data_IF_329475149887
#
_entry.id   IF_329475149887
#
_cell.length_a   1.000
_cell.length_b   1.000
_cell.length_c   1.000
_cell.angle_alpha   90.00
_cell.angle_beta   90.00
_cell.angle_gamma   90.00
#
_symmetry.space_group_name_H-M   'P 1'
#
loop_
_entity.id
_entity.type
_entity.pdbx_description
1 polymer ?
#
# COMPACT_ATOMS: atom_id res chain seq x y z
N UNK A 1 19.38 -15.54 -16.88
CA UNK A 1 17.85 -15.02 -17.40
C UNK A 1 17.06 -16.07 -16.45
N UNK A 2 16.96 -17.34 -16.60
CA UNK A 2 16.34 -18.58 -16.33
C UNK A 2 16.77 -19.10 -14.80
N UNK A 3 18.08 -18.82 -14.70
CA UNK A 3 18.49 -18.79 -13.28
C UNK A 3 17.86 -17.76 -12.40
N UNK A 4 17.35 -16.69 -12.50
CA UNK A 4 17.23 -15.29 -11.65
C UNK A 4 15.47 -15.46 -11.53
N UNK A 5 14.94 -16.02 -13.18
CA UNK A 5 13.45 -16.36 -12.69
C UNK A 5 13.01 -17.36 -11.74
N UNK A 6 14.01 -18.54 -11.84
CA UNK A 6 13.77 -20.04 -10.75
C UNK A 6 13.63 -19.21 -9.48
N UNK A 7 14.89 -18.40 -9.07
CA UNK A 7 14.97 -18.03 -7.94
C UNK A 7 13.95 -17.09 -7.48
N UNK A 8 13.16 -16.36 -8.15
CA UNK A 8 12.21 -15.90 -7.94
C UNK A 8 10.86 -16.19 -7.47
N UNK A 9 10.79 -17.44 -8.34
CA UNK A 9 9.37 -18.22 -8.07
C UNK A 9 10.06 -19.40 -6.80
N UNK A 10 11.31 -19.81 -6.68
CA UNK A 10 11.13 -20.38 -5.27
C UNK A 10 11.21 -20.02 -4.41
N UNK A 11 11.69 -18.21 -4.33
CA UNK A 11 11.15 -17.64 -2.83
C UNK A 11 9.82 -16.81 -2.89
N UNK A 12 9.46 -16.79 -3.61
CA UNK A 12 7.70 -16.55 -3.13
C UNK A 12 6.73 -17.67 -3.26
N UNK A 13 7.24 -19.04 -3.83
CA UNK A 13 6.55 -20.19 -3.47
C UNK A 13 6.78 -21.11 -1.56
N UNK A 14 8.24 -20.66 -1.30
CA UNK A 14 8.70 -21.14 0.32
C UNK A 14 8.25 -19.85 1.11
N UNK A 15 7.92 -18.70 0.63
CA UNK A 15 7.20 -17.19 1.22
C UNK A 15 5.80 -17.94 2.00
N UNK A 16 4.82 -18.27 0.62
CA UNK A 16 3.89 -18.91 0.68
C UNK A 16 3.68 -20.06 1.68
N UNK A 17 4.16 -21.07 1.38
CA UNK A 17 4.22 -21.98 2.17
C UNK A 17 4.30 -21.51 3.45
N UNK A 18 5.05 -21.13 4.17
CA UNK A 18 5.37 -20.59 5.03
C UNK A 18 4.19 -19.59 5.71
N UNK A 19 3.46 -18.62 4.92
CA UNK A 19 2.32 -18.29 5.19
C UNK A 19 1.30 -18.73 5.40
N UNK A 20 1.07 -20.04 4.54
CA UNK A 20 0.06 -20.80 4.79
C UNK A 20 0.31 -21.01 6.25
N UNK A 21 1.53 -21.93 6.75
CA UNK A 21 1.80 -22.71 7.92
C UNK A 21 1.24 -21.65 8.93
N UNK A 22 1.56 -20.57 8.54
CA UNK A 22 1.70 -19.69 10.08
C UNK A 22 0.07 -19.27 10.15
N UNK A 23 -0.81 -19.12 8.72
CA UNK A 23 -1.92 -18.76 8.83
C UNK A 23 -2.80 -20.10 9.58
N UNK A 24 -2.67 -21.10 9.48
CA UNK A 24 -3.65 -22.50 9.79
C UNK A 24 -2.93 -22.48 11.50
N UNK A 25 -2.15 -22.14 11.92
CA UNK A 25 -1.57 -22.21 13.38
C UNK A 25 -2.39 -20.67 13.98
N UNK A 26 -2.54 -19.35 13.63
CA UNK A 26 -3.32 -18.49 13.69
C UNK A 26 -4.80 -18.92 13.53
N UNK A 27 -5.29 -19.00 12.48
CA UNK A 27 -6.30 -19.33 12.70
C UNK A 27 -6.77 -20.50 12.84
N UNK A 28 -6.33 -21.19 14.20
CA UNK A 28 -6.94 -22.81 14.81
C UNK A 28 -8.81 -22.69 14.60
N UNK A 29 -8.95 -23.86 15.01
CA UNK A 29 -10.87 -23.95 15.19
C UNK A 29 -11.18 -23.00 16.25
N UNK A 30 -10.20 -22.97 17.32
CA UNK A 30 -11.38 -22.33 18.14
C UNK A 30 -11.36 -20.46 17.83
N UNK A 31 -10.05 -20.07 17.74
CA UNK A 31 -9.85 -18.40 16.73
C UNK A 31 -10.64 -18.55 15.80
N UNK A 32 -11.03 -19.46 15.26
CA UNK A 32 -12.11 -19.16 13.45
C UNK A 32 -13.10 -18.88 14.42
N UNK A 33 -13.41 -19.79 15.31
CA UNK A 33 -15.01 -19.45 15.64
C UNK A 33 -15.45 -18.11 16.61
N UNK A 34 -14.41 -17.99 17.17
CA UNK A 34 -14.47 -16.57 18.11
C UNK A 34 -14.07 -15.41 16.65
N UNK A 35 -13.02 -15.13 15.92
CA UNK A 35 -13.01 -14.60 14.45
C UNK A 35 -15.12 -14.23 14.09
N UNK A 36 -15.20 -15.51 13.73
CA UNK A 36 -16.66 -15.53 12.95
C UNK A 36 -17.18 -14.70 13.81
N UNK A 37 -18.07 -15.17 15.03
CA UNK A 37 -18.64 -14.26 16.15
C UNK A 37 -18.37 -12.93 16.39
N UNK A 38 -17.07 -12.32 16.14
CA UNK A 38 -16.87 -10.60 16.30
C UNK A 38 -16.82 -10.26 15.24
N UNK A 39 -16.16 -11.14 14.15
CA UNK A 39 -16.42 -9.89 13.15
C UNK A 39 -18.62 -9.98 12.66
N UNK A 40 -19.06 -10.89 12.58
CA UNK A 40 -20.40 -10.46 12.36
C UNK A 40 -21.09 -9.41 13.62
N UNK A 41 -21.08 -9.73 14.40
CA UNK A 41 -21.16 -8.67 16.08
C UNK A 41 -20.29 -7.35 15.15
N UNK A 42 -19.20 -7.59 14.94
CA UNK A 42 -18.80 -6.12 14.49
C UNK A 42 -19.35 -5.61 13.59
N UNK A 43 -19.85 -6.62 12.51
CA UNK A 43 -20.32 -5.78 11.19
C UNK A 43 -22.28 -5.56 11.82
N UNK A 44 -22.79 -6.03 12.00
CA UNK A 44 -24.02 -5.85 12.95
C UNK A 44 -24.29 -4.55 13.52
N UNK A 45 -23.15 -4.11 14.56
CA UNK A 45 -23.04 -2.85 14.81
C UNK A 45 -22.58 -1.72 14.30
N UNK A 46 -21.74 -2.00 13.63
CA UNK A 46 -20.85 -1.13 12.55
C UNK A 46 -22.47 -0.69 11.76
N UNK A 47 -23.23 -1.54 11.22
CA UNK A 47 -24.33 -1.00 10.32
C UNK A 47 -25.30 -0.50 10.77
N UNK A 48 -25.32 -0.54 12.11
CA UNK A 48 -26.19 0.09 13.04
C UNK A 48 -25.90 1.29 13.37
N UNK A 49 -24.31 1.56 13.71
CA UNK A 49 -23.61 2.87 13.71
C UNK A 49 -24.09 4.07 12.16
N UNK A 50 -23.88 3.25 10.91
CA UNK A 50 -23.83 3.64 9.47
C UNK A 50 -24.95 4.41 9.62
N UNK A 51 -26.07 3.52 10.04
CA UNK A 51 -27.83 3.99 9.85
C UNK A 51 -27.76 5.55 10.64
N UNK A 52 -27.65 5.31 11.79
CA UNK A 52 -27.49 6.62 12.32
C UNK A 52 -27.04 8.07 11.90
N UNK A 53 -25.83 8.09 10.87
CA UNK A 53 -24.95 8.86 10.41
C UNK A 53 -26.25 9.61 9.66
N UNK A 54 -26.08 11.29 9.70
CA UNK A 54 -26.80 11.67 8.81
C UNK A 54 -25.44 12.69 7.85
N UNK A 55 -25.94 13.42 6.83
CA UNK A 55 -24.83 14.19 6.18
C UNK A 55 -23.90 14.97 6.92
N UNK A 56 -24.34 15.36 8.21
CA UNK A 56 -23.18 16.58 9.02
C UNK A 56 -21.99 15.22 9.19
N UNK A 57 -21.81 14.09 9.10
CA UNK A 57 -20.94 13.03 9.52
C UNK A 57 -19.43 13.54 8.68
N UNK A 58 -18.44 14.11 8.76
CA UNK A 58 -17.29 14.10 8.27
C UNK A 58 -16.60 13.39 7.76
N UNK A 59 -17.09 12.34 6.52
CA UNK A 59 -16.82 11.16 5.98
C UNK A 59 -15.19 11.88 4.68
N UNK A 60 -15.62 12.81 4.54
CA UNK A 60 -14.27 13.22 3.90
C UNK A 60 -13.19 13.08 4.34
N UNK A 61 -12.99 13.33 5.77
CA UNK A 61 -11.96 13.45 6.67
C UNK A 61 -11.13 11.89 7.19
N UNK A 62 -12.59 11.30 7.53
CA UNK A 62 -12.41 9.71 8.16
C UNK A 62 -11.86 9.08 6.60
N UNK A 63 -12.76 8.84 5.94
CA UNK A 63 -12.06 8.53 4.63
C UNK A 63 -10.30 8.77 4.44
N UNK A 64 -10.37 9.83 4.04
CA UNK A 64 -9.16 10.75 4.07
C UNK A 64 -7.75 10.41 4.75
N UNK A 65 -7.71 10.59 5.92
CA UNK A 65 -7.16 10.00 6.61
C UNK A 65 -6.89 8.41 6.73
N UNK A 66 -8.10 7.68 6.44
CA UNK A 66 -7.94 6.01 6.58
C UNK A 66 -7.28 5.78 5.62
N UNK A 67 -7.89 5.92 4.40
CA UNK A 67 -7.23 5.45 2.85
C UNK A 67 -6.02 5.95 2.50
N UNK A 68 -6.06 7.60 2.99
CA UNK A 68 -4.62 8.51 2.76
C UNK A 68 -3.42 7.45 3.77
N UNK A 69 -3.34 6.97 4.66
CA UNK A 69 -2.38 6.19 5.92
C UNK A 69 -2.32 4.50 4.71
N UNK A 70 -2.97 3.89 4.40
CA UNK A 70 -2.77 2.96 3.18
C UNK A 70 -2.26 2.99 2.18
N UNK A 71 -2.67 4.51 1.46
CA UNK A 71 -1.83 4.57 0.71
C UNK A 71 -0.69 5.14 1.02
N UNK A 72 -0.29 5.65 1.36
CA UNK A 72 1.31 5.95 2.00
C UNK A 72 1.77 5.13 2.73
N UNK A 73 1.14 3.89 3.01
CA UNK A 73 1.97 3.09 3.82
C UNK A 73 1.99 1.43 2.30
N UNK A 74 3.64 2.35 1.75
CA UNK A 74 4.05 1.28 0.72
C UNK A 74 4.80 0.34 1.31
N UNK A 75 5.31 -0.70 1.80
CA UNK A 75 6.19 -1.30 1.90
C UNK A 75 6.80 -2.56 0.34
N UNK A 76 7.60 -2.65 0.01
CA UNK A 76 7.99 -3.49 -1.15
C UNK A 76 8.75 -4.50 -1.07
N UNK A 77 8.40 -5.89 -0.87
CA UNK A 77 8.74 -7.31 -0.39
C UNK A 77 9.49 -7.14 -1.78
N UNK A 78 10.65 -7.55 -1.71
CA UNK A 78 11.87 -7.68 -2.12
C UNK A 78 12.24 -9.04 -1.73
N UNK A 79 12.23 -9.71 -1.28
CA UNK A 79 12.33 -10.85 -0.58
C UNK A 79 13.75 -11.42 -0.63
N UNK A 80 14.69 -10.38 -0.60
CA UNK A 80 15.86 -10.93 -0.28
C UNK A 80 16.49 -11.11 0.73
N UNK A 81 17.50 -11.89 1.15
CA UNK A 81 17.84 -12.31 2.23
C UNK A 81 19.31 -11.76 2.44
N UNK A 82 19.97 -12.13 3.81
CA UNK A 82 20.98 -11.45 4.14
C UNK A 82 22.46 -11.73 2.96
N UNK A 83 22.35 -13.23 3.07
CA UNK A 83 23.30 -13.88 1.45
C UNK A 83 23.05 -13.36 0.72
N UNK A 84 22.36 -12.50 -0.06
CA UNK A 84 21.80 -12.25 -1.35
C UNK A 84 23.52 -11.10 -1.46
N UNK A 85 23.86 -10.68 -0.48
CA UNK A 85 24.03 -9.25 -0.49
C UNK A 85 25.54 -9.63 -1.09
N UNK A 86 25.76 -10.96 -0.87
CA UNK A 86 27.41 -11.32 -1.45
C UNK A 86 27.54 -12.08 -2.87
N UNK A 87 26.43 -13.21 -3.43
CA UNK A 87 25.73 -13.46 -4.62
C UNK A 87 25.38 -12.73 -5.42
N UNK A 88 24.47 -11.97 -5.17
CA UNK A 88 23.42 -11.04 -5.75
C UNK A 88 24.34 -9.47 -6.48
N UNK A 89 24.78 -8.84 -6.05
CA UNK A 89 25.86 -7.86 -5.68
C UNK A 89 26.45 -8.16 -7.21
N UNK A 90 27.31 -9.02 -7.70
CA UNK A 90 28.08 -8.22 -8.99
C UNK A 90 26.56 -9.18 -10.57
N UNK A 91 25.38 -9.54 -10.05
CA UNK A 91 24.87 -9.04 -11.01
C UNK A 91 23.28 -8.14 -10.87
N UNK A 92 23.65 -7.06 -10.03
CA UNK A 92 22.40 -6.57 -9.96
C UNK A 92 22.09 -5.76 -10.95
N UNK A 93 22.90 -5.24 -11.99
CA UNK A 93 22.21 -4.89 -13.13
C UNK A 93 20.76 -5.96 -14.01
N UNK A 94 21.40 -7.47 -13.82
CA UNK A 94 20.53 -8.00 -14.19
C UNK A 94 19.48 -8.63 -13.77
N UNK A 95 19.21 -7.70 -12.51
CA UNK A 95 17.70 -7.96 -11.23
C UNK A 95 16.89 -7.18 -11.59
N UNK A 96 17.47 -6.28 -12.64
CA UNK A 96 16.29 -5.04 -12.95
C UNK A 96 14.26 -6.23 -13.10
N UNK A 97 14.42 -6.74 -13.47
CA UNK A 97 13.20 -7.89 -14.12
C UNK A 97 12.44 -8.22 -12.15
N UNK A 98 13.91 -8.67 -11.51
CA UNK A 98 13.39 -9.28 -10.46
C UNK A 98 12.71 -8.12 -9.36
N UNK A 99 13.07 -7.14 -9.42
CA UNK A 99 12.68 -5.97 -8.51
C UNK A 99 11.22 -5.32 -9.33
N UNK A 100 11.23 -5.11 -10.58
CA UNK A 100 10.08 -5.20 -11.43
C UNK A 100 8.69 -6.12 -10.92
N UNK A 101 9.49 -7.27 -10.73
CA UNK A 101 8.59 -8.73 -9.91
C UNK A 101 7.82 -8.56 -8.06
N UNK A 102 9.08 -7.95 -7.79
CA UNK A 102 8.84 -7.45 -6.54
C UNK A 102 7.67 -6.19 -6.22
N UNK A 103 7.88 -5.60 -6.94
CA UNK A 103 6.87 -4.01 -6.76
C UNK A 103 5.81 -4.69 -7.28
N UNK A 104 5.17 -5.10 -8.88
CA UNK A 104 4.06 -6.07 -8.52
C UNK A 104 3.52 -6.71 -7.89
N UNK A 105 4.21 -7.68 -7.16
CA UNK A 105 3.50 -8.76 -6.21
C UNK A 105 3.23 -7.82 -4.81
N UNK A 106 4.26 -6.67 -4.62
CA UNK A 106 3.90 -5.31 -2.93
C UNK A 106 2.77 -5.00 -3.65
N UNK A 107 2.41 -4.52 -4.94
CA UNK A 107 1.23 -3.53 -5.89
C UNK A 107 0.27 -5.07 -5.27
N UNK A 108 -0.13 -5.70 -5.73
CA UNK A 108 -0.93 -7.13 -5.41
C UNK A 108 -1.77 -7.53 -4.31
N UNK A 109 -0.87 -7.59 -3.44
CA UNK A 109 -1.16 -7.30 -1.65
C UNK A 109 -1.60 -6.66 -1.26
N UNK A 110 -1.24 -5.06 -1.71
CA UNK A 110 -1.41 -3.96 -1.28
C UNK A 110 -3.06 -3.21 -1.72
N UNK A 111 -3.27 -3.59 -2.86
CA UNK A 111 -4.03 -3.66 -3.90
C UNK A 111 -5.66 -4.27 -3.46
N UNK A 112 -5.44 -5.77 -2.55
CA UNK A 112 -6.27 -6.06 -1.87
C UNK A 112 -6.62 -5.42 -0.36
N UNK A 113 -5.67 -4.84 -0.40
CA UNK A 113 -5.84 -4.46 1.54
C UNK A 113 -6.57 -3.30 1.10
N UNK A 114 -6.33 -2.46 0.41
CA UNK A 114 -6.88 -1.20 -0.28
C UNK A 114 -8.70 -1.35 -0.71
N UNK A 115 -8.98 -2.27 -1.16
CA UNK A 115 -10.24 -2.67 -2.07
C UNK A 115 -10.83 -3.52 -0.82
N UNK A 116 -10.30 -3.68 0.44
CA UNK A 116 -11.01 -4.12 2.08
C UNK A 116 -11.23 -3.22 2.71
N UNK A 117 -10.37 -2.10 2.69
CA UNK A 117 -10.71 -0.69 3.33
C UNK A 117 -11.62 -0.04 2.70
N UNK A 118 -11.55 0.18 1.24
CA UNK A 118 -12.65 0.72 0.49
C UNK A 118 -14.14 0.34 0.76
N UNK A 119 -14.11 -1.13 0.71
CA UNK A 119 -15.47 -1.92 0.79
C UNK A 119 -15.82 -1.35 2.20
N UNK A 120 -15.00 -1.26 3.38
CA UNK A 120 -15.46 -1.19 4.78
C UNK A 120 -16.03 -0.01 4.90
N UNK A 121 -14.88 0.90 3.93
CA UNK A 121 -16.10 2.66 4.23
C UNK A 121 -16.87 3.16 3.49
N UNK A 122 -17.08 2.54 2.19
CA UNK A 122 -17.93 2.72 1.38
C UNK A 122 -19.27 2.54 1.87
N UNK A 123 -20.43 1.55 2.58
CA UNK A 123 -21.27 2.02 3.76
C UNK A 123 -21.59 3.21 4.38
N UNK A 124 -20.86 3.72 5.06
CA UNK A 124 -20.35 5.11 5.36
C UNK A 124 -20.34 6.23 4.52
N UNK A 125 -19.63 6.31 3.35
CA UNK A 125 -19.72 6.88 2.55
C UNK A 125 -21.17 6.91 1.58
N UNK A 126 -21.70 5.74 1.38
CA UNK A 126 -22.79 5.95 0.27
C UNK A 126 -24.02 6.53 1.23
N UNK A 127 -23.98 6.65 2.98
CA UNK A 127 -24.97 7.17 3.43
C UNK A 127 -25.38 7.86 3.65
N UNK A 128 -23.99 9.31 3.98
CA UNK A 128 -23.51 10.50 4.32
C UNK A 128 -23.88 11.07 2.53
N UNK A 129 -23.44 10.28 1.94
CA UNK A 129 -23.75 11.70 0.64
C UNK A 129 -24.60 11.11 -0.14
N UNK A 130 -25.71 10.41 -0.28
CA UNK A 130 -26.56 9.30 -0.82
C UNK A 130 -26.20 9.30 -2.24
N UNK A 131 -25.15 9.31 -2.52
CA UNK A 131 -24.43 8.80 -3.76
C UNK A 131 -24.68 7.32 -3.99
N UNK A 132 -25.16 6.73 -3.39
CA UNK A 132 -25.22 5.07 -3.57
C UNK A 132 -23.78 4.51 -3.51
N UNK A 133 -23.03 3.45 -4.26
CA UNK A 133 -22.22 2.53 -4.29
C UNK A 133 -21.78 2.43 -6.03
N UNK A 134 -22.23 3.86 -7.19
CA UNK A 134 -21.85 3.82 -7.99
C UNK A 134 -20.22 4.43 -7.94
N UNK A 135 -19.61 5.42 -7.01
CA UNK A 135 -18.77 5.65 -7.00
C UNK A 135 -17.04 4.74 -6.38
N UNK A 136 -17.92 3.41 -6.42
CA UNK A 136 -17.11 2.54 -5.70
C UNK A 136 -15.91 1.97 -6.93
N UNK A 137 -16.42 1.73 -7.84
CA UNK A 137 -15.04 1.39 -9.00
C UNK A 137 -14.14 2.34 -9.29
N UNK A 138 -14.81 3.56 -9.71
CA UNK A 138 -14.36 5.17 -9.89
C UNK A 138 -12.78 5.67 -8.72
N UNK A 139 -13.26 5.12 -7.23
CA UNK A 139 -13.00 6.11 -6.63
C UNK A 139 -11.37 4.38 -5.92
N UNK A 140 -11.64 3.05 -6.69
CA UNK A 140 -11.08 1.98 -6.37
C UNK A 140 -9.96 2.06 -7.49
N UNK A 141 -10.23 2.59 -8.64
CA UNK A 141 -9.63 2.76 -9.83
C UNK A 141 -8.35 4.03 -8.97
N UNK A 142 -8.95 5.27 -8.77
CA UNK A 142 -7.78 6.14 -8.37
C UNK A 142 -6.90 5.71 -7.71
N UNK A 143 -7.47 5.20 -6.12
CA UNK A 143 -6.67 4.49 -5.30
C UNK A 143 -5.69 3.76 -5.67
N UNK A 144 -5.86 2.95 -6.71
CA UNK A 144 -4.88 1.48 -7.67
C UNK A 144 -4.12 2.69 -8.23
N UNK A 145 -4.21 3.44 -9.08
CA UNK A 145 -3.22 4.09 -9.59
C UNK A 145 -2.60 5.11 -8.50
N UNK A 146 -2.89 6.27 -7.70
CA UNK A 146 -2.00 6.34 -6.57
C UNK A 146 -1.48 5.65 -5.84
N UNK A 147 -1.96 3.98 -5.40
CA UNK A 147 -0.97 3.07 -5.14
C UNK A 147 0.43 2.91 -5.68
N UNK A 148 -0.03 2.69 -7.29
CA UNK A 148 1.23 2.48 -7.84
C UNK A 148 2.15 3.53 -7.96
N UNK A 149 1.86 4.79 -7.98
CA UNK A 149 2.46 6.07 -7.94
C UNK A 149 3.68 6.12 -6.71
N UNK A 150 2.60 5.88 -5.46
CA UNK A 150 3.58 5.70 -4.11
C UNK A 150 4.72 4.61 -4.38
N UNK A 151 4.45 3.40 -4.69
CA UNK A 151 5.12 2.27 -4.72
C UNK A 151 6.43 2.58 -5.39
N UNK A 152 6.49 2.95 -6.45
CA UNK A 152 7.37 3.84 -7.46
C UNK A 152 8.24 4.98 -6.32
N UNK A 153 7.39 5.90 -6.46
CA UNK A 153 8.33 6.74 -4.92
C UNK A 153 9.25 6.13 -3.94
N UNK A 154 8.35 4.97 -3.65
CA UNK A 154 8.94 4.62 -2.20
C UNK A 154 10.06 3.98 -2.95
N UNK A 155 9.94 3.53 -4.04
CA UNK A 155 11.62 2.71 -4.93
C UNK A 155 12.37 3.68 -4.86
N UNK A 156 12.20 4.88 -5.22
CA UNK A 156 13.26 5.80 -5.19
C UNK A 156 13.93 5.88 -3.86
N UNK A 157 13.14 6.35 -2.70
CA UNK A 157 13.51 6.57 -1.85
C UNK A 157 14.55 5.63 -1.14
N UNK A 158 14.32 4.63 -1.32
CA UNK A 158 14.82 3.41 -0.82
C UNK A 158 16.37 3.75 -0.77
N UNK A 159 16.79 4.47 -2.13
CA UNK A 159 17.90 4.41 -2.49
C UNK A 159 18.68 5.45 -1.79
N UNK A 160 17.97 6.39 -0.80
CA UNK A 160 18.32 7.32 -0.23
C UNK A 160 18.40 6.63 1.61
N UNK A 161 19.74 6.80 2.01
CA UNK A 161 20.18 6.63 3.17
C UNK A 161 20.18 7.51 4.10
N UNK A 162 19.03 8.07 4.16
CA UNK A 162 18.79 9.17 5.50
C UNK A 162 17.18 8.86 5.67
N UNK A 163 17.24 8.78 7.14
CA UNK A 163 15.95 8.11 7.78
C UNK A 163 15.19 9.32 8.07
N UNK A 164 15.98 10.62 8.31
CA UNK A 164 15.09 11.99 8.26
C UNK A 164 14.49 12.17 7.11
N UNK A 165 15.28 11.82 5.77
CA UNK A 165 14.50 11.64 4.32
C UNK A 165 13.28 11.12 4.34
N UNK A 166 13.35 9.78 5.22
CA UNK A 166 12.54 8.68 4.85
C UNK A 166 10.94 8.91 5.35
N UNK A 167 11.35 9.60 6.96
CA UNK A 167 10.01 9.62 7.44
C UNK A 167 9.39 11.40 6.94
N UNK A 168 10.06 12.29 6.53
CA UNK A 168 9.22 13.33 5.86
C UNK A 168 8.75 12.94 4.60
N UNK A 169 9.51 12.21 3.69
CA UNK A 169 8.68 11.60 2.73
C UNK A 169 7.43 11.06 2.78
N UNK A 170 7.58 10.00 3.82
CA UNK A 170 6.22 9.60 4.46
C UNK A 170 5.40 10.86 5.23
N UNK A 171 5.57 12.06 6.07
CA UNK A 171 4.60 12.46 6.27
C UNK A 171 4.55 13.48 5.09
N UNK A 172 4.92 13.54 4.34
CA UNK A 172 4.44 14.63 2.87
C UNK A 172 3.57 13.97 2.05
N UNK A 173 3.74 12.65 1.74
CA UNK A 173 2.99 11.72 0.81
C UNK A 173 1.42 10.95 1.66
N UNK A 174 1.53 11.33 2.94
CA UNK A 174 0.77 11.20 3.98
C UNK A 174 -0.57 12.14 3.99
N UNK A 175 -0.05 13.55 3.89
CA UNK A 175 -0.47 14.85 3.97
C UNK A 175 -1.35 14.61 2.66
N UNK A 176 -0.46 14.72 1.45
CA UNK A 176 -1.09 14.91 0.09
C UNK A 176 -2.28 13.96 0.17
N UNK A 177 -1.66 12.57 0.39
CA UNK A 177 -2.74 11.16 0.25
C UNK A 177 -4.05 11.73 0.53
N UNK A 178 -3.84 11.69 1.60
CA UNK A 178 -4.89 12.03 2.54
C UNK A 178 -6.19 13.42 2.29
N UNK A 179 -5.41 14.71 1.53
CA UNK A 179 -6.03 15.64 1.19
C UNK A 179 -6.59 15.10 -0.08
N UNK A 180 -5.31 14.38 -1.07
CA UNK A 180 -6.43 13.98 -2.44
C UNK A 180 -7.76 13.55 -2.03
N UNK A 181 -7.41 12.48 -1.20
CA UNK A 181 -8.66 11.66 -1.02
C UNK A 181 -10.03 12.48 -0.32
N UNK A 182 -9.88 13.55 0.97
CA UNK A 182 -10.40 14.61 1.01
C UNK A 182 -11.50 14.97 -0.09
N UNK A 183 -10.63 15.92 -1.31
CA UNK A 183 -10.77 16.21 -1.97
C UNK A 183 -12.07 16.06 -3.24
N UNK A 184 -11.24 14.63 -3.18
CA UNK A 184 -11.96 13.21 -3.99
C UNK A 184 -13.91 13.04 -3.89
N UNK A 185 -13.55 13.12 -2.28
CA UNK A 185 -15.03 12.38 -1.75
C UNK A 185 -15.69 14.00 -1.04
N UNK A 186 -15.28 14.80 -1.29
CA UNK A 186 -15.95 16.28 -1.10
C UNK A 186 -16.57 16.27 -2.89
N UNK A 187 -16.35 16.00 -3.60
CA UNK A 187 -16.89 16.19 -5.27
C UNK A 187 -15.72 17.48 -5.95
N UNK A 188 -15.14 17.80 -5.22
CA UNK A 188 -13.98 19.12 -5.28
C UNK A 188 -14.19 19.95 -6.78
N UNK A 189 -14.10 21.00 -6.86
CA UNK A 189 -14.03 21.21 -8.71
C UNK A 189 -12.87 20.42 -9.41
N UNK A 190 -12.85 20.29 -10.63
CA UNK A 190 -11.87 19.61 -11.39
C UNK A 190 -10.21 20.19 -11.33
N UNK A 191 -10.19 21.28 -11.13
CA UNK A 191 -9.15 21.93 -11.51
C UNK A 191 -8.02 21.88 -9.82
N UNK A 192 -8.98 21.27 -8.66
CA UNK A 192 -8.15 20.68 -7.87
C UNK A 192 -7.51 19.66 -8.27
N UNK A 193 -8.12 19.06 -8.74
CA UNK A 193 -7.29 17.31 -9.65
C UNK A 193 -6.55 17.42 -10.16
N UNK A 194 -6.59 18.76 -11.10
CA UNK A 194 -5.19 19.26 -11.81
C UNK A 194 -4.04 19.75 -10.91
N UNK A 195 -4.04 20.36 -10.05
CA UNK A 195 -3.56 20.74 -9.35
C UNK A 195 -2.18 19.35 -8.43
N UNK A 196 -3.45 17.98 -8.10
CA UNK A 196 -2.99 17.31 -7.27
C UNK A 196 -1.99 16.00 -8.11
N UNK A 197 -2.40 16.32 -9.66
CA UNK A 197 -1.91 15.81 -10.87
C UNK A 197 -0.18 16.21 -10.72
N UNK A 198 -0.09 17.65 -10.89
CA UNK A 198 0.91 18.38 -11.18
C UNK A 198 1.72 18.33 -9.35
N UNK A 199 1.21 18.22 -8.39
CA UNK A 199 1.63 17.90 -6.90
C UNK A 199 2.86 16.68 -7.24
N UNK A 200 2.22 15.42 -7.52
CA UNK A 200 2.01 13.80 -8.17
C UNK A 200 3.38 13.95 -8.65
N UNK A 201 3.27 14.63 -9.61
CA UNK A 201 4.50 14.50 -10.82
C UNK A 201 5.82 15.10 -10.41
N UNK A 202 5.36 16.47 -10.27
CA UNK A 202 6.48 17.24 -8.74
C UNK A 202 7.43 16.31 -8.15
N UNK A 203 6.52 15.72 -7.31
CA UNK A 203 7.16 15.20 -5.98
C UNK A 203 8.20 13.88 -6.93
N UNK A 204 7.77 13.08 -8.31
CA UNK A 204 8.35 12.07 -8.34
C UNK A 204 9.28 12.53 -9.36
N UNK A 205 9.37 13.50 -10.35
CA UNK A 205 10.65 14.49 -10.68
C UNK A 205 11.51 14.58 -9.87
N UNK A 206 11.38 15.29 -8.89
CA UNK A 206 12.13 15.43 -7.57
C UNK A 206 12.68 14.41 -7.09
N UNK A 207 11.99 13.59 -6.58
CA UNK A 207 12.65 12.01 -6.09
C UNK A 207 13.74 10.86 -7.38
N UNK A 208 12.71 11.05 -8.43
CA UNK A 208 13.55 10.33 -9.44
C UNK A 208 15.29 11.19 -10.04
N UNK A 209 15.21 12.22 -9.93
CA UNK A 209 16.33 13.17 -10.51
C UNK A 209 17.20 13.11 -9.19
N UNK A 210 16.69 12.95 -7.88
CA UNK A 210 18.17 12.76 -6.99
C UNK A 210 18.41 11.58 -6.56
N UNK A 211 17.98 10.30 -7.54
CA UNK A 211 18.03 8.76 -7.18
C UNK A 211 18.66 8.32 -8.50
N UNK A 212 18.40 8.73 -9.63
CA UNK A 212 19.28 8.10 -10.89
C UNK A 212 20.65 7.64 -10.98
N UNK A 213 21.08 8.35 -10.22
CA UNK A 213 22.57 8.14 -9.95
C UNK A 213 22.73 7.39 -8.60
N UNK A 214 22.26 6.76 -7.93
CA UNK A 214 22.71 6.45 -7.11
C UNK A 214 22.40 4.72 -7.04
N UNK A 215 22.83 3.71 -6.35
CA UNK A 215 23.33 2.04 -6.34
C UNK A 215 22.27 1.93 -5.59
N UNK A 216 21.95 0.44 -5.65
CA UNK A 216 20.77 -0.26 -4.87
C UNK A 216 21.49 -0.45 -3.40
N UNK A 217 21.17 0.16 -2.58
CA UNK A 217 21.15 0.28 -1.03
C UNK A 217 20.77 -1.14 -0.20
N UNK A 218 21.57 -2.38 -0.62
CA UNK A 218 21.25 -3.61 -0.13
C UNK A 218 20.89 -3.91 1.24
N UNK A 219 21.27 -3.40 2.19
CA UNK A 219 21.24 -3.41 3.14
C UNK A 219 20.01 -2.87 3.99
N UNK A 220 19.87 -1.71 3.56
CA UNK A 220 18.29 -1.13 3.89
C UNK A 220 17.44 -2.22 3.24
N UNK A 221 17.75 -2.86 1.75
CA UNK A 221 16.68 -3.79 1.15
C UNK A 221 16.38 -5.22 2.46
N UNK A 222 17.52 -5.67 2.84
CA UNK A 222 17.36 -6.83 3.70
C UNK A 222 16.71 -6.31 4.84
N UNK A 223 17.47 -5.14 5.73
CA UNK A 223 16.67 -4.91 6.80
C UNK A 223 15.31 -4.89 7.02
N UNK A 224 15.12 -3.83 5.77
CA UNK A 224 13.26 -3.83 5.26
C UNK A 224 12.45 -5.33 5.11
N UNK A 225 13.06 -6.00 4.85
CA UNK A 225 12.71 -7.15 4.43
C UNK A 225 12.30 -8.50 5.41
N UNK A 226 13.51 -8.46 6.41
CA UNK A 226 13.82 -9.28 7.68
C UNK A 226 12.28 -8.15 8.81
N UNK A 227 12.26 -7.21 8.77
CA UNK A 227 11.52 -6.43 9.49
C UNK A 227 9.82 -6.87 9.66
N UNK A 228 9.44 -6.97 7.80
CA UNK A 228 8.56 -7.31 7.41
C UNK A 228 8.60 -9.15 7.62
N UNK A 229 9.28 -9.45 7.92
CA UNK A 229 9.39 -11.14 8.16
C UNK A 229 9.34 -11.38 10.00
N UNK A 230 9.77 -10.39 10.81
CA UNK A 230 9.61 -10.81 12.09
C UNK A 230 8.48 -10.27 12.85
N UNK A 231 7.62 -9.42 11.91
CA UNK A 231 6.65 -9.29 12.57
C UNK A 231 5.29 -9.65 12.33
#
# INVERSE_FOLDING_TARGET
MKQIENLWKERVQLHTVELRKYLKYIFNDHLLFVAIFALGAGAFYYNGWVKTLDESFPVAWVMGIILGLFLTMSPIYTFLKEADKVYLLPIEMKLKFYFRKAIYVSFMLQSYILLMILAACMPMYAKVTGNGFKSFFLILLILLIVKLWNLYLQWDVLKIQDYRISYMDWLVRFVVNGSFIYFIIERSSPWIYGLYILIFLGLYFIYHQATKEKTLKWDILINKEEKLMSA
#
